data_IF_010363101418
#
_entry.id   IF_010363101418
#
_cell.length_a   1.000
_cell.length_b   1.000
_cell.length_c   1.000
_cell.angle_alpha   90.00
_cell.angle_beta   90.00
_cell.angle_gamma   90.00
#
_symmetry.space_group_name_H-M   'P 1'
#
loop_
_entity.id
_entity.type
_entity.pdbx_description
1 polymer ?
#
# COMPACT_ATOMS: atom_id res chain seq x y z
N UNK A 1 -22.72 -48.68 -3.82
CA UNK A 1 -22.89 -47.15 -3.21
C UNK A 1 -21.78 -47.50 -2.25
N UNK A 2 -20.88 -46.85 -1.93
CA UNK A 2 -19.42 -46.87 -1.66
C UNK A 2 -19.52 -45.31 -1.05
N UNK A 3 -19.69 -45.05 0.65
CA UNK A 3 -19.32 -43.75 1.04
C UNK A 3 -17.52 -43.62 1.00
N UNK A 4 -17.07 -42.60 0.67
CA UNK A 4 -15.55 -42.47 0.95
C UNK A 4 -15.86 -41.12 1.24
N UNK A 5 -15.61 -41.23 3.16
CA UNK A 5 -15.97 -39.68 3.51
C UNK A 5 -14.49 -39.52 3.50
N UNK A 6 -14.01 -38.26 2.94
CA UNK A 6 -12.74 -37.47 2.66
C UNK A 6 -12.71 -36.56 4.14
N UNK A 7 -11.81 -36.86 4.36
CA UNK A 7 -10.84 -36.69 5.50
C UNK A 7 -10.93 -34.82 6.25
N UNK A 8 -11.17 -34.07 6.95
CA UNK A 8 -10.72 -32.87 7.58
C UNK A 8 -8.93 -32.76 7.82
N UNK A 9 -8.30 -32.22 6.86
CA UNK A 9 -7.03 -32.41 7.01
C UNK A 9 -6.79 -30.99 7.88
N UNK A 10 -6.34 -30.30 9.19
CA UNK A 10 -5.78 -28.86 9.53
C UNK A 10 -4.68 -28.50 9.66
N UNK A 11 -4.71 -27.00 9.34
CA UNK A 11 -4.33 -26.45 9.58
C UNK A 11 -2.56 -26.17 9.45
N UNK A 12 -1.83 -25.25 8.68
CA UNK A 12 -0.62 -24.94 8.39
C UNK A 12 0.07 -23.82 7.19
N UNK A 13 0.16 -22.98 7.48
CA UNK A 13 0.80 -21.80 6.98
C UNK A 13 0.99 -21.88 6.17
N UNK A 14 1.63 -19.90 6.03
CA UNK A 14 1.32 -19.29 4.88
C UNK A 14 -0.08 -19.59 3.59
N UNK A 15 -1.12 -19.00 3.78
CA UNK A 15 -1.70 -18.27 2.84
C UNK A 15 -0.89 -17.33 1.91
N UNK A 16 0.05 -18.31 0.47
CA UNK A 16 0.00 -17.48 -0.84
C UNK A 16 -0.87 -17.11 -0.99
N UNK A 17 -1.62 -15.73 -0.98
CA UNK A 17 -2.64 -15.39 -1.33
C UNK A 17 -1.64 -15.23 -2.89
N UNK A 18 -2.07 -15.92 -4.15
CA UNK A 18 -2.32 -15.56 -5.19
C UNK A 18 -2.04 -14.15 -5.61
N UNK A 19 -1.20 -13.84 -6.39
CA UNK A 19 -1.67 -12.68 -6.67
C UNK A 19 -2.96 -12.89 -7.51
N UNK A 20 -3.95 -12.16 -7.52
CA UNK A 20 -5.54 -11.86 -7.65
C UNK A 20 -4.47 -10.27 -8.71
N UNK A 21 -4.61 -10.89 -9.98
CA UNK A 21 -3.60 -10.21 -10.85
C UNK A 21 -4.21 -8.75 -10.47
N UNK A 22 -4.01 -7.97 -9.61
CA UNK A 22 -4.56 -7.20 -9.19
C UNK A 22 -3.63 -5.63 -10.62
N UNK A 23 -4.57 -5.64 -11.24
CA UNK A 23 -4.06 -4.64 -12.20
C UNK A 23 -4.67 -2.94 -12.43
N UNK A 24 -3.66 -2.99 -10.90
CA UNK A 24 -3.36 -1.36 -10.57
C UNK A 24 -2.08 -1.26 -10.81
N UNK A 25 -1.67 0.11 -10.56
CA UNK A 25 -0.44 0.16 -11.46
C UNK A 25 0.93 0.29 -10.17
N UNK A 26 0.26 0.26 -8.79
CA UNK A 26 0.93 0.48 -7.60
C UNK A 26 0.69 -1.22 -6.94
N UNK A 27 1.72 -1.11 -6.17
CA UNK A 27 1.72 -2.27 -4.78
C UNK A 27 0.42 -2.42 -4.11
N UNK A 28 0.23 -2.85 -3.48
CA UNK A 28 -1.54 -2.82 -2.56
C UNK A 28 -0.63 -3.56 -1.18
N UNK A 29 -0.63 -3.25 0.17
CA UNK A 29 -0.86 -3.95 0.93
C UNK A 29 -2.16 -3.61 1.99
N UNK A 30 -2.20 -4.15 2.87
CA UNK A 30 -3.24 -3.77 4.12
C UNK A 30 -2.54 -2.80 5.30
N UNK A 31 -3.03 -2.12 5.52
CA UNK A 31 -2.46 -0.67 6.46
C UNK A 31 -2.96 -1.32 7.81
N UNK A 32 -2.15 -0.78 8.78
CA UNK A 32 -1.96 -0.59 10.44
C UNK A 32 -3.34 -0.21 10.58
N UNK A 33 -3.82 0.71 10.17
CA UNK A 33 -4.69 1.39 10.86
C UNK A 33 -6.37 1.61 9.62
N UNK A 34 -7.33 2.36 10.12
CA UNK A 34 -8.37 2.86 9.73
C UNK A 34 -8.59 3.26 8.31
N UNK A 35 -6.96 4.13 8.39
CA UNK A 35 -6.78 5.17 7.27
C UNK A 35 -6.20 4.57 5.96
N UNK A 36 -6.54 4.74 4.92
CA UNK A 36 -5.56 4.90 3.64
C UNK A 36 -4.41 5.43 4.02
N UNK A 37 -2.69 4.89 3.29
CA UNK A 37 -1.76 5.48 3.53
C UNK A 37 -0.92 5.02 2.26
N UNK A 38 0.09 5.84 1.56
CA UNK A 38 0.52 5.77 0.66
C UNK A 38 2.09 5.74 0.86
N UNK A 39 2.49 5.15 0.69
CA UNK A 39 3.85 4.56 0.93
C UNK A 39 5.47 4.54 0.00
N UNK A 40 6.30 5.15 0.12
CA UNK A 40 7.83 4.98 -0.65
C UNK A 40 8.54 4.83 0.01
N UNK A 41 9.11 3.41 -0.57
CA UNK A 41 10.38 2.95 0.04
C UNK A 41 11.40 3.36 -0.95
N UNK A 42 12.43 3.31 -0.37
CA UNK A 42 14.24 3.86 -1.33
C UNK A 42 13.56 5.37 -2.34
N UNK A 43 13.09 6.47 -1.65
CA UNK A 43 12.59 7.26 -2.60
C UNK A 43 13.89 7.84 -3.44
N UNK A 44 14.06 7.98 -4.23
CA UNK A 44 14.81 8.62 -5.04
C UNK A 44 14.27 9.74 -6.22
N UNK A 45 14.85 11.17 -5.98
CA UNK A 45 13.95 12.22 -6.83
C UNK A 45 13.40 13.33 -5.74
N UNK A 46 12.12 13.80 -6.75
CA UNK A 46 11.72 14.79 -5.56
C UNK A 46 10.51 14.75 -6.00
N UNK A 47 9.29 14.16 -4.93
CA UNK A 47 7.71 14.57 -4.90
C UNK A 47 7.37 15.75 -4.54
N UNK A 48 7.71 16.89 -4.85
CA UNK A 48 6.95 18.06 -5.19
C UNK A 48 5.88 18.62 -4.04
N UNK A 49 4.98 18.91 -4.38
CA UNK A 49 3.85 19.40 -3.95
C UNK A 49 2.89 17.87 -3.74
N UNK A 50 2.85 16.79 -3.99
CA UNK A 50 2.17 15.51 -3.90
C UNK A 50 2.20 15.53 -2.55
N UNK A 51 2.81 15.68 -1.32
CA UNK A 51 2.91 15.82 0.11
C UNK A 51 1.83 17.08 0.48
N UNK A 52 1.56 17.77 -0.29
CA UNK A 52 0.40 18.46 -0.33
C UNK A 52 -0.94 18.64 -0.35
N UNK A 53 -1.53 17.34 -0.57
CA UNK A 53 -3.00 16.97 -1.17
C UNK A 53 -3.66 17.41 -0.25
N UNK A 54 -4.91 17.88 -0.53
CA UNK A 54 -6.03 17.83 0.34
C UNK A 54 -6.32 16.65 0.76
N UNK A 55 -6.82 15.20 0.42
CA UNK A 55 -6.41 14.18 0.63
C UNK A 55 -5.52 13.35 2.19
N UNK A 56 -4.61 14.09 2.04
CA UNK A 56 -3.61 13.82 3.24
C UNK A 56 -3.56 14.54 4.48
N UNK A 57 -3.59 13.77 5.84
CA UNK A 57 -3.97 13.92 7.13
C UNK A 57 -2.65 14.54 7.65
N UNK A 58 -1.60 13.51 7.42
CA UNK A 58 -0.37 13.32 8.16
C UNK A 58 0.85 12.67 7.33
N UNK A 59 1.93 13.30 7.31
CA UNK A 59 3.31 12.51 6.73
C UNK A 59 4.45 12.73 7.73
N UNK A 60 4.93 11.56 7.35
CA UNK A 60 6.21 10.42 7.72
C UNK A 60 7.30 10.24 7.36
N UNK A 61 8.86 11.26 7.61
CA UNK A 61 9.77 10.72 6.16
C UNK A 61 10.75 10.65 7.22
N UNK A 62 11.54 9.36 7.21
CA UNK A 62 12.53 8.93 7.28
C UNK A 62 13.52 9.07 6.21
N UNK A 63 14.35 9.96 6.38
CA UNK A 63 15.93 9.70 5.68
C UNK A 63 16.83 8.75 5.82
N UNK A 64 16.67 7.87 7.06
CA UNK A 64 17.71 7.03 7.45
C UNK A 64 18.42 5.93 6.33
N UNK A 65 19.59 6.19 5.62
CA UNK A 65 19.92 5.39 4.63
C UNK A 65 19.92 4.24 5.44
N UNK A 66 20.19 2.76 4.92
CA UNK A 66 19.31 2.29 3.88
C UNK A 66 17.62 2.23 4.17
N UNK A 67 17.08 2.80 5.04
CA UNK A 67 15.58 2.68 5.03
C UNK A 67 14.68 3.76 4.72
N UNK A 68 15.01 4.92 4.27
CA UNK A 68 14.63 5.79 3.96
C UNK A 68 12.97 5.70 3.38
N UNK A 69 12.24 6.71 3.61
CA UNK A 69 10.65 6.08 3.55
C UNK A 69 10.18 7.52 3.59
N UNK A 70 9.00 7.18 2.85
CA UNK A 70 7.95 8.46 3.23
C UNK A 70 6.42 7.35 3.42
N UNK A 71 5.98 8.00 4.13
CA UNK A 71 4.31 7.48 4.69
C UNK A 71 3.53 8.81 5.07
N UNK A 72 2.34 8.49 3.80
CA UNK A 72 1.38 9.31 3.75
C UNK A 72 0.41 8.61 4.71
N UNK A 73 -0.56 9.17 5.25
CA UNK A 73 -1.81 8.85 5.74
C UNK A 73 -2.56 9.94 5.82
N UNK A 74 -3.76 9.52 4.94
CA UNK A 74 -4.69 10.05 4.19
C UNK A 74 -5.61 10.61 5.32
N UNK A 75 -6.20 11.32 4.83
CA UNK A 75 -8.24 11.84 5.82
C UNK A 75 -9.03 10.36 5.70
N UNK A 76 -9.60 10.59 7.21
CA UNK A 76 -10.91 9.29 6.78
C UNK A 76 -11.96 9.65 6.52
N UNK A 77 -12.17 10.89 5.65
CA UNK A 77 -13.11 11.07 4.07
C UNK A 77 -12.37 10.94 2.96
N UNK A 78 -11.10 10.11 2.82
CA UNK A 78 -10.61 9.62 1.84
C UNK A 78 -10.37 8.61 1.12
N UNK A 79 -10.68 8.21 -0.22
CA UNK A 79 -11.09 6.80 -0.72
C UNK A 79 -9.74 6.83 -1.22
N UNK A 80 -10.12 5.04 -1.94
CA UNK A 80 -8.91 4.75 -3.15
C UNK A 80 -8.82 5.25 -4.18
N UNK A 81 -9.39 6.13 -5.02
CA UNK A 81 -8.98 7.43 -6.00
C UNK A 81 -7.70 8.42 -5.78
N UNK A 82 -8.37 8.76 -3.96
CA UNK A 82 -7.27 9.83 -3.81
C UNK A 82 -5.78 9.30 -3.10
N UNK A 83 -6.06 7.72 -2.84
CA UNK A 83 -4.69 7.39 -2.48
C UNK A 83 -3.82 6.78 -3.90
N UNK A 84 -4.66 6.63 -5.09
CA UNK A 84 -4.33 6.44 -6.84
C UNK A 84 -3.81 7.92 -6.97
N UNK A 85 -4.21 8.55 -6.54
CA UNK A 85 -4.30 10.21 -7.26
C UNK A 85 -2.98 10.73 -6.39
N UNK A 86 -2.56 10.37 -5.24
CA UNK A 86 -1.35 10.59 -4.62
C UNK A 86 0.16 9.63 -5.20
N UNK A 87 -0.50 8.70 -5.36
CA UNK A 87 0.59 7.52 -5.93
C UNK A 87 0.80 7.75 -7.39
N UNK A 88 -0.26 8.12 -8.19
CA UNK A 88 0.37 8.70 -9.16
C UNK A 88 1.00 10.20 -9.56
N UNK A 89 0.79 11.22 -8.72
CA UNK A 89 2.04 12.10 -8.52
C UNK A 89 3.06 11.83 -7.98
N UNK A 90 3.48 10.88 -7.29
CA UNK A 90 4.56 10.36 -6.83
C UNK A 90 5.43 9.81 -7.88
N UNK A 91 4.76 8.52 -8.75
CA UNK A 91 5.30 8.37 -10.17
C UNK A 91 6.03 9.22 -10.90
N UNK A 92 5.10 10.24 -11.08
CA UNK A 92 5.99 11.28 -12.22
C UNK A 92 6.74 12.36 -11.37
N UNK A 93 7.29 12.35 -9.83
CA UNK A 93 8.29 12.98 -9.39
C UNK A 93 9.25 12.10 -8.77
N UNK A 94 9.05 10.59 -8.66
CA UNK A 94 10.35 9.75 -8.29
C UNK A 94 10.90 9.28 -9.59
N UNK A 95 12.34 9.21 -9.54
CA UNK A 95 13.21 8.43 -10.56
C UNK A 95 13.30 7.07 -10.41
N UNK A 96 13.54 6.55 -8.93
CA UNK A 96 13.33 5.48 -8.27
C UNK A 96 12.75 5.23 -7.50
N UNK A 97 12.16 3.98 -6.61
CA UNK A 97 11.48 3.99 -5.41
C UNK A 97 10.52 2.82 -5.54
N UNK A 98 9.70 2.06 -3.85
CA UNK A 98 8.79 1.37 -4.67
C UNK A 98 7.61 2.20 -4.02
N UNK A 99 6.46 2.02 -4.50
CA UNK A 99 5.02 3.12 -4.38
C UNK A 99 4.21 2.04 -3.80
N UNK A 100 3.67 1.89 -2.72
CA UNK A 100 2.55 0.88 -2.01
C UNK A 100 1.53 1.90 -1.99
N UNK A 101 0.34 1.58 -2.25
CA UNK A 101 -0.81 2.01 -1.17
C UNK A 101 -0.71 1.19 -0.19
N UNK A 102 -1.54 1.65 0.33
CA UNK A 102 -2.02 0.18 2.17
C UNK A 102 -3.80 0.87 2.22
N UNK A 103 -4.28 -0.25 2.31
CA UNK A 103 -5.65 -0.60 2.01
C UNK A 103 -6.16 -0.37 4.06
N UNK A 104 -7.23 1.14 4.19
CA UNK A 104 -7.19 0.49 5.26
C UNK A 104 -8.06 -0.89 5.99
N UNK A 105 -7.65 -1.20 7.47
CA UNK A 105 -7.95 -2.56 7.88
C UNK A 105 -9.27 -2.03 7.64
N UNK A 106 -10.14 -3.60 7.80
CA UNK A 106 -11.81 -3.74 7.66
C UNK A 106 -12.04 -3.90 8.80
#
# INVERSE_FOLDING_TARGET
MVAASLVVATLGGCGNALPVGDNSEFSRKAATGDAWQVGVQLPVGDVGDCGDDVAIADGIMSADAPSSRYLWTLTSESDETDAERIAGCLKLGLTDGTITIYEPAE
#
